data_IF_384704271989
#
_entry.id   IF_384704271989
#
_cell.length_a   1.000
_cell.length_b   1.000
_cell.length_c   1.000
_cell.angle_alpha   90.00
_cell.angle_beta   90.00
_cell.angle_gamma   90.00
#
_symmetry.space_group_name_H-M   'P 1'
#
loop_
_entity.id
_entity.type
_entity.pdbx_description
1 polymer ?
#
# COMPACT_ATOMS: atom_id res chain seq x y z
N UNK A 1 -18.58 3.92 -51.80
CA UNK A 1 -18.56 2.49 -51.37
C UNK A 1 -17.33 1.87 -50.81
N UNK A 2 -16.58 1.95 -49.52
CA UNK A 2 -15.32 0.79 -49.54
C UNK A 2 -16.02 -0.06 -48.88
N UNK A 3 -15.86 -1.55 -49.37
CA UNK A 3 -15.60 -2.90 -49.15
C UNK A 3 -14.42 -2.92 -48.51
N UNK A 4 -13.92 -2.96 -47.24
CA UNK A 4 -13.26 -3.76 -46.37
C UNK A 4 -13.11 -4.72 -46.07
N UNK A 5 -12.04 -5.82 -46.90
CA UNK A 5 -11.89 -7.12 -46.50
C UNK A 5 -11.06 -7.47 -45.76
N UNK A 6 -11.56 -8.38 -44.81
CA UNK A 6 -10.57 -8.65 -43.70
C UNK A 6 -9.25 -9.98 -44.40
N UNK A 7 -8.28 -9.74 -44.01
CA UNK A 7 -7.00 -10.90 -44.23
C UNK A 7 -6.68 -11.08 -42.79
N UNK A 8 -6.29 -12.16 -42.53
CA UNK A 8 -5.75 -13.00 -41.35
C UNK A 8 -4.67 -12.66 -40.63
N UNK A 9 -4.26 -12.47 -39.51
CA UNK A 9 -3.24 -12.48 -38.47
C UNK A 9 -2.55 -14.11 -38.94
N UNK A 10 -1.36 -14.17 -39.57
CA UNK A 10 -0.16 -15.02 -39.16
C UNK A 10 0.25 -15.05 -37.64
N UNK A 11 0.35 -15.98 -37.37
CA UNK A 11 0.42 -16.59 -35.57
C UNK A 11 2.28 -16.55 -35.76
N UNK A 12 2.75 -16.07 -34.41
CA UNK A 12 3.91 -16.56 -34.59
C UNK A 12 3.93 -16.80 -33.10
N UNK A 13 4.69 -18.27 -32.52
CA UNK A 13 4.49 -18.52 -31.23
C UNK A 13 5.00 -17.61 -29.92
N UNK A 14 4.13 -18.07 -29.34
CA UNK A 14 3.73 -17.13 -27.67
C UNK A 14 4.85 -17.38 -27.20
N UNK A 15 5.72 -16.94 -26.71
CA UNK A 15 6.75 -16.88 -24.84
C UNK A 15 6.04 -16.17 -23.82
N UNK A 16 5.02 -16.76 -23.05
CA UNK A 16 4.30 -16.42 -22.25
C UNK A 16 5.86 -16.03 -21.46
N UNK A 17 5.08 -14.48 -21.19
CA UNK A 17 5.61 -14.05 -19.71
C UNK A 17 5.03 -14.43 -18.67
N UNK A 18 5.34 -15.37 -17.61
CA UNK A 18 4.94 -16.28 -16.86
C UNK A 18 4.37 -15.85 -15.98
N UNK A 19 4.30 -14.49 -15.32
CA UNK A 19 3.66 -13.24 -14.75
C UNK A 19 2.43 -12.21 -14.96
N UNK A 20 1.92 -12.63 -13.71
CA UNK A 20 0.36 -12.29 -13.99
C UNK A 20 0.30 -10.71 -13.93
N UNK A 21 1.19 -9.66 -13.08
CA UNK A 21 1.37 -8.01 -13.09
C UNK A 21 2.79 -7.95 -13.70
N UNK A 22 3.10 -7.21 -14.44
CA UNK A 22 4.53 -6.39 -14.52
C UNK A 22 5.42 -5.83 -13.46
N UNK A 23 4.89 -5.34 -12.52
CA UNK A 23 4.89 -5.44 -11.40
C UNK A 23 5.65 -6.37 -10.31
N UNK A 24 5.52 -7.43 -10.72
CA UNK A 24 5.49 -8.85 -10.09
C UNK A 24 7.51 -9.15 -10.35
N UNK A 25 7.89 -8.91 -11.46
CA UNK A 25 9.15 -8.59 -11.68
C UNK A 25 9.79 -7.78 -10.94
N UNK A 26 9.30 -7.35 -9.89
CA UNK A 26 10.13 -6.71 -8.62
C UNK A 26 10.59 -7.59 -7.26
N UNK A 27 9.37 -8.08 -7.23
CA UNK A 27 9.49 -9.62 -5.89
C UNK A 27 10.72 -10.01 -5.71
N UNK A 28 10.98 -10.91 -7.24
CA UNK A 28 12.40 -11.75 -6.37
C UNK A 28 14.02 -10.57 -6.83
N UNK A 29 13.76 -9.17 -7.18
CA UNK A 29 14.76 -8.01 -6.97
C UNK A 29 14.84 -7.88 -6.01
N UNK A 30 13.72 -7.52 -4.86
CA UNK A 30 13.59 -6.82 -4.08
C UNK A 30 14.43 -7.81 -2.41
N UNK A 31 13.98 -9.29 -2.97
CA UNK A 31 14.41 -10.41 -2.19
C UNK A 31 15.91 -10.41 -2.31
N UNK A 32 16.42 -10.59 -3.03
CA UNK A 32 18.22 -10.82 -4.01
C UNK A 32 18.72 -9.42 -3.63
N UNK A 33 18.50 -8.14 -3.18
CA UNK A 33 19.05 -6.56 -3.48
C UNK A 33 20.12 -6.58 -2.84
N UNK A 34 20.37 -7.26 -1.90
CA UNK A 34 21.94 -7.60 -0.95
C UNK A 34 23.02 -8.67 -1.77
N UNK A 35 22.30 -10.13 -2.45
CA UNK A 35 23.10 -10.47 -3.38
C UNK A 35 23.63 -9.84 -4.81
N UNK A 36 22.80 -9.07 -5.42
CA UNK A 36 22.55 -8.24 -6.71
C UNK A 36 23.90 -6.86 -6.07
N UNK A 37 24.03 -6.58 -5.10
CA UNK A 37 24.73 -5.40 -4.88
C UNK A 37 23.98 -4.14 -4.63
N UNK A 38 22.36 -4.27 -4.65
CA UNK A 38 21.53 -2.96 -5.04
C UNK A 38 21.20 -2.25 -3.61
N UNK A 39 21.38 -1.24 -4.04
CA UNK A 39 20.72 -0.17 -2.81
C UNK A 39 19.25 -0.22 -3.15
N UNK A 40 18.47 0.60 -2.22
CA UNK A 40 17.13 1.25 -1.90
C UNK A 40 16.97 1.69 -3.38
N UNK A 41 17.92 3.13 -3.53
CA UNK A 41 17.43 4.00 -4.78
C UNK A 41 17.65 3.09 -6.26
N UNK A 42 18.51 2.13 -6.18
CA UNK A 42 18.30 1.31 -7.45
C UNK A 42 17.02 0.32 -7.86
N UNK A 43 16.14 -0.44 -6.61
CA UNK A 43 14.83 -0.60 -6.61
C UNK A 43 13.99 0.64 -7.23
N UNK A 44 14.11 1.98 -6.02
CA UNK A 44 13.47 2.58 -6.94
C UNK A 44 13.46 3.16 -8.54
N UNK A 45 14.74 3.00 -8.82
CA UNK A 45 14.69 3.68 -10.30
C UNK A 45 14.42 2.21 -10.71
N UNK A 46 14.62 1.50 -10.49
CA UNK A 46 13.67 -0.33 -11.58
C UNK A 46 12.88 0.15 -11.44
N UNK A 47 11.63 0.25 -10.32
CA UNK A 47 10.02 0.52 -10.36
C UNK A 47 9.51 1.73 -10.98
N UNK A 48 10.73 2.92 -11.02
CA UNK A 48 10.02 3.91 -12.56
C UNK A 48 10.43 3.33 -13.48
N UNK A 49 11.19 2.54 -13.96
CA UNK A 49 11.39 2.00 -15.48
C UNK A 49 10.46 1.22 -16.06
N UNK A 50 10.01 0.23 -14.90
CA UNK A 50 8.77 -0.76 -15.00
C UNK A 50 7.23 -0.06 -15.31
N UNK A 51 7.14 0.84 -14.56
CA UNK A 51 6.30 1.89 -14.99
C UNK A 51 5.80 2.43 -16.42
N UNK A 52 7.00 2.51 -17.10
CA UNK A 52 7.01 3.24 -18.41
C UNK A 52 6.95 2.19 -19.51
N UNK A 53 7.08 0.75 -18.99
CA UNK A 53 6.04 -0.24 -19.54
C UNK A 53 4.57 0.25 -20.20
N UNK A 54 4.40 -0.64 -21.68
CA UNK A 54 2.90 -0.44 -21.68
C UNK A 54 2.37 -1.50 -20.78
N UNK A 55 1.06 -0.51 -20.20
CA UNK A 55 0.28 -1.26 -19.00
C UNK A 55 -0.63 -2.09 -20.19
N UNK A 56 -0.64 -3.52 -19.45
CA UNK A 56 -1.98 -4.25 -20.86
C UNK A 56 -3.39 -3.87 -21.05
N UNK A 57 -3.16 -3.15 -22.40
CA UNK A 57 -4.40 -2.36 -22.92
C UNK A 57 -5.12 -3.71 -23.62
N UNK A 58 -6.27 -4.21 -22.73
CA UNK A 58 -7.21 -5.47 -23.44
C UNK A 58 -7.17 -4.93 -24.81
N UNK A 59 -6.53 -6.21 -25.57
CA UNK A 59 -6.22 -5.77 -26.99
C UNK A 59 -7.71 -6.23 -27.26
N UNK A 60 -8.43 -5.64 -28.07
CA UNK A 60 -10.40 -5.59 -28.35
C UNK A 60 -9.60 -6.80 -30.10
N UNK A 61 -8.56 -6.51 -30.16
CA UNK A 61 -8.55 -6.96 -31.72
C UNK A 61 -7.45 -8.33 -31.60
N UNK A 62 -7.54 -8.98 -31.87
CA UNK A 62 -6.09 -10.02 -31.79
C UNK A 62 -5.31 -10.13 -32.96
N UNK A 63 -4.27 -8.67 -32.82
CA UNK A 63 -3.41 -8.35 -33.00
C UNK A 63 -2.51 -8.10 -31.86
N UNK A 64 -1.33 -9.33 -32.10
CA UNK A 64 -0.44 -9.59 -30.76
C UNK A 64 0.45 -8.27 -30.83
N UNK A 65 0.42 -6.83 -30.48
CA UNK A 65 1.52 -5.86 -30.44
C UNK A 65 3.20 -6.90 -30.21
N UNK A 66 3.84 -5.95 -30.54
CA UNK A 66 5.39 -6.35 -29.91
C UNK A 66 5.58 -5.42 -28.52
N UNK A 67 5.51 -6.13 -27.42
CA UNK A 67 5.71 -5.88 -26.52
C UNK A 67 7.08 -5.52 -26.50
N UNK A 68 6.63 -3.73 -26.59
CA UNK A 68 8.04 -2.85 -26.18
C UNK A 68 8.67 -2.72 -25.42
N UNK A 69 9.58 -3.51 -24.56
CA UNK A 69 10.50 -3.69 -23.01
C UNK A 69 11.77 -2.64 -23.69
N UNK A 70 11.87 -2.08 -24.67
CA UNK A 70 12.88 -0.76 -24.49
C UNK A 70 12.13 0.33 -24.24
N UNK A 71 12.31 1.16 -22.68
CA UNK A 71 12.05 2.36 -22.33
C UNK A 71 12.21 3.39 -22.28
N UNK A 72 12.18 4.67 -23.03
CA UNK A 72 12.98 5.88 -23.71
C UNK A 72 13.20 7.04 -22.62
N UNK A 73 12.64 6.95 -21.26
CA UNK A 73 11.94 8.11 -20.64
C UNK A 73 13.17 8.75 -20.19
N UNK A 74 12.95 10.33 -19.91
CA UNK A 74 13.56 11.78 -19.94
C UNK A 74 15.02 11.12 -18.66
N UNK A 75 15.66 11.81 -18.54
CA UNK A 75 16.14 12.16 -17.23
C UNK A 75 15.17 12.29 -15.87
N UNK A 76 14.75 13.89 -16.71
CA UNK A 76 13.59 14.43 -16.22
C UNK A 76 12.41 13.81 -15.54
N UNK A 77 11.88 13.13 -16.43
CA UNK A 77 10.42 12.01 -16.04
C UNK A 77 10.80 10.71 -15.34
N UNK A 78 12.11 10.40 -15.78
CA UNK A 78 12.64 9.15 -14.87
C UNK A 78 13.07 9.80 -13.56
N UNK A 79 13.72 10.64 -13.01
CA UNK A 79 13.82 11.25 -11.86
C UNK A 79 12.14 11.44 -11.24
N UNK A 80 11.29 12.55 -11.88
CA UNK A 80 10.36 12.21 -11.09
C UNK A 80 9.78 11.37 -10.38
N UNK A 81 9.37 9.82 -11.21
CA UNK A 81 8.88 8.89 -11.09
C UNK A 81 10.04 8.08 -10.17
N UNK A 82 10.92 8.28 -9.69
CA UNK A 82 11.92 7.93 -9.10
C UNK A 82 11.75 8.58 -7.73
N UNK A 83 10.94 9.52 -7.54
CA UNK A 83 10.60 10.29 -6.46
C UNK A 83 12.00 11.63 -6.18
N UNK A 84 12.34 12.22 -7.38
CA UNK A 84 13.59 13.20 -6.95
C UNK A 84 14.92 12.74 -7.19
N UNK A 85 15.08 11.38 -7.07
CA UNK A 85 16.53 10.89 -7.94
C UNK A 85 16.98 12.19 -8.77
N UNK A 86 18.24 12.51 -8.26
CA UNK A 86 19.41 13.51 -9.04
C UNK A 86 19.81 12.65 -9.85
N UNK A 87 20.47 13.54 -11.34
CA UNK A 87 20.87 13.03 -12.15
C UNK A 87 22.10 12.09 -12.27
N UNK A 88 23.14 12.44 -10.85
CA UNK A 88 24.32 11.43 -10.57
C UNK A 88 23.88 10.16 -10.33
N UNK A 89 22.91 10.34 -9.23
CA UNK A 89 22.72 9.35 -8.69
C UNK A 89 21.71 8.16 -9.37
N UNK A 90 20.97 8.66 -10.53
CA UNK A 90 20.21 8.05 -11.38
C UNK A 90 21.69 7.24 -12.17
N UNK A 91 22.37 8.22 -13.32
CA UNK A 91 23.29 7.24 -13.82
C UNK A 91 24.10 6.01 -12.96
N UNK A 92 24.53 6.53 -11.51
CA UNK A 92 25.16 5.50 -10.71
C UNK A 92 24.24 4.38 -10.11
N UNK A 93 22.49 4.57 -10.38
CA UNK A 93 21.60 3.43 -10.61
C UNK A 93 21.64 2.48 -11.27
N UNK A 94 21.33 3.63 -13.14
CA UNK A 94 21.66 2.74 -14.19
C UNK A 94 22.72 1.93 -14.65
N UNK A 95 24.30 2.05 -13.94
CA UNK A 95 25.58 1.27 -13.77
C UNK A 95 25.18 -0.05 -13.54
N UNK A 96 24.74 0.40 -11.95
CA UNK A 96 24.22 -1.01 -11.29
C UNK A 96 23.75 -1.66 -11.96
N UNK A 97 22.13 -1.23 -12.00
CA UNK A 97 21.59 -2.52 -12.79
C UNK A 97 21.88 -2.91 -13.71
N UNK A 98 22.55 -2.03 -14.69
CA UNK A 98 23.12 -3.02 -15.92
C UNK A 98 24.52 -4.12 -15.34
N UNK A 99 25.06 -3.75 -14.67
CA UNK A 99 26.35 -4.64 -13.85
C UNK A 99 25.70 -5.90 -13.15
N UNK A 100 24.23 -5.68 -13.02
CA UNK A 100 23.59 -6.83 -11.93
C UNK A 100 22.88 -7.29 -13.35
N UNK A 101 22.79 -7.01 -14.69
CA UNK A 101 22.22 -8.01 -15.59
C UNK A 101 20.51 -7.89 -15.28
N UNK A 102 20.08 -6.72 -14.97
CA UNK A 102 18.88 -6.48 -15.19
C UNK A 102 18.29 -5.91 -15.86
N UNK A 103 18.74 -4.77 -16.59
CA UNK A 103 18.72 -4.16 -17.72
C UNK A 103 19.97 -4.31 -18.61
N UNK A 104 19.36 -3.82 -19.74
CA UNK A 104 20.67 -3.24 -21.10
C UNK A 104 20.35 -1.91 -21.98
N UNK A 105 21.80 -1.59 -21.72
CA UNK A 105 21.59 -0.03 -22.80
C UNK A 105 21.36 -0.05 -24.36
N UNK A 106 20.24 -0.12 -24.83
CA UNK A 106 20.07 0.33 -26.51
C UNK A 106 20.45 1.81 -26.82
N UNK A 107 21.61 1.73 -26.81
CA UNK A 107 22.40 3.25 -26.77
C UNK A 107 22.10 3.82 -28.48
N UNK A 108 22.21 5.15 -28.56
CA UNK A 108 21.73 5.45 -30.04
C UNK A 108 23.30 5.87 -30.47
N UNK A 109 23.74 6.09 -32.00
CA UNK A 109 25.06 6.96 -31.95
C UNK A 109 25.46 8.24 -31.51
N UNK A 110 23.84 9.32 -30.89
CA UNK A 110 24.19 10.25 -30.31
C UNK A 110 23.62 10.20 -28.92
N UNK A 111 23.89 8.73 -28.27
CA UNK A 111 23.53 8.91 -27.22
C UNK A 111 22.00 9.20 -26.42
N UNK A 112 21.13 9.73 -26.76
CA UNK A 112 19.80 10.43 -26.71
C UNK A 112 18.91 9.12 -26.61
N UNK A 113 17.94 9.13 -26.17
CA UNK A 113 16.61 8.09 -26.24
C UNK A 113 15.62 8.44 -26.68
N UNK A 114 15.07 7.74 -27.50
CA UNK A 114 14.00 8.16 -28.56
C UNK A 114 13.17 6.78 -29.01
N UNK A 115 11.75 6.92 -29.55
CA UNK A 115 11.70 5.40 -29.94
C UNK A 115 11.40 5.78 -31.99
N UNK A 116 11.73 4.49 -32.36
CA UNK A 116 11.93 4.69 -33.61
C UNK A 116 10.22 4.23 -34.46
N UNK A 117 9.71 5.09 -35.48
CA UNK A 117 8.48 4.83 -35.31
C UNK A 117 8.42 4.96 -37.08
N UNK A 118 7.63 3.55 -37.59
CA UNK A 118 7.24 3.07 -39.02
C UNK A 118 5.79 3.23 -39.38
N UNK A 119 5.56 4.24 -39.81
CA UNK A 119 4.04 5.07 -40.53
C UNK A 119 3.42 5.04 -39.20
N UNK A 120 4.19 5.91 -38.18
CA UNK A 120 3.49 6.73 -37.00
C UNK A 120 3.17 5.71 -35.79
N UNK A 121 3.48 4.13 -35.96
CA UNK A 121 3.85 3.62 -35.00
C UNK A 121 5.32 2.81 -34.35
N UNK A 122 5.40 2.78 -33.17
CA UNK A 122 6.02 2.61 -32.32
C UNK A 122 6.53 1.16 -32.75
N UNK A 123 7.75 0.70 -33.46
CA UNK A 123 8.18 -0.64 -33.16
C UNK A 123 9.23 -0.84 -32.63
N UNK A 124 10.04 0.07 -32.06
CA UNK A 124 11.56 -0.11 -31.49
C UNK A 124 11.83 1.12 -31.01
N UNK A 125 12.50 1.11 -29.93
CA UNK A 125 13.53 2.62 -29.53
C UNK A 125 15.23 2.08 -28.77
N UNK A 126 15.44 3.59 -29.18
CA UNK A 126 16.51 3.44 -28.23
C UNK A 126 16.52 4.00 -27.14
N UNK A 127 16.95 3.34 -25.99
CA UNK A 127 16.78 3.21 -24.47
C UNK A 127 17.06 2.64 -23.54
N UNK A 128 16.53 1.94 -22.48
CA UNK A 128 16.77 1.24 -21.81
C UNK A 128 15.94 -0.12 -21.61
N UNK A 129 16.53 -1.21 -22.49
CA UNK A 129 15.89 -2.61 -22.69
C UNK A 129 15.57 -2.94 -20.79
N UNK A 130 14.82 -3.29 -20.41
CA UNK A 130 14.36 -4.60 -19.44
C UNK A 130 13.99 -5.89 -19.82
N UNK A 131 14.59 -6.70 -21.28
CA UNK A 131 14.38 -8.16 -21.35
C UNK A 131 15.21 -8.84 -20.48
N UNK A 132 16.37 -8.59 -20.55
CA UNK A 132 16.89 -9.36 -19.20
C UNK A 132 16.51 -9.51 -18.29
N UNK A 133 15.66 -8.49 -17.38
CA UNK A 133 14.71 -8.84 -16.24
C UNK A 133 14.00 -9.87 -16.64
N UNK A 134 12.70 -9.16 -17.54
CA UNK A 134 12.20 -10.00 -17.77
C UNK A 134 12.75 -12.06 -17.99
N UNK A 135 13.38 -12.37 -18.92
CA UNK A 135 14.06 -13.82 -19.02
C UNK A 135 14.35 -13.97 -18.03
N UNK A 136 15.38 -13.18 -17.19
CA UNK A 136 15.50 -13.82 -16.32
C UNK A 136 14.87 -14.09 -14.99
N UNK A 137 13.46 -13.38 -14.97
CA UNK A 137 12.63 -13.84 -13.52
C UNK A 137 12.51 -14.98 -12.88
N UNK A 138 12.30 -15.86 -13.65
CA UNK A 138 12.30 -17.31 -12.97
C UNK A 138 13.19 -17.66 -12.04
N UNK A 139 14.52 -17.82 -13.00
CA UNK A 139 15.56 -17.69 -12.07
C UNK A 139 16.02 -16.80 -11.20
N UNK A 140 15.76 -15.67 -11.11
CA UNK A 140 15.81 -14.81 -10.06
C UNK A 140 14.82 -15.21 -8.39
N UNK A 141 13.59 -15.37 -9.19
CA UNK A 141 12.59 -16.44 -7.94
C UNK A 141 12.87 -17.62 -7.16
N UNK A 142 13.17 -18.54 -8.50
CA UNK A 142 14.22 -19.72 -7.58
C UNK A 142 15.16 -18.85 -6.70
N UNK A 143 15.86 -18.54 -6.87
CA UNK A 143 17.36 -18.13 -6.12
C UNK A 143 16.79 -16.91 -5.11
N UNK A 144 15.54 -16.28 -4.95
CA UNK A 144 15.06 -15.39 -4.13
C UNK A 144 14.36 -16.92 -3.25
N UNK A 145 13.74 -17.18 -3.24
CA UNK A 145 13.11 -18.60 -2.79
C UNK A 145 14.20 -19.36 -1.52
N UNK A 146 15.58 -19.50 -2.21
CA UNK A 146 16.48 -20.43 -1.75
C UNK A 146 17.32 -19.43 -0.54
N UNK A 147 17.26 -18.19 -0.64
CA UNK A 147 17.86 -17.41 0.06
C UNK A 147 16.72 -17.00 1.10
N UNK A 148 15.23 -16.95 0.67
CA UNK A 148 14.00 -17.10 1.76
C UNK A 148 13.99 -17.93 2.82
N UNK A 149 14.45 -18.80 2.33
CA UNK A 149 14.92 -20.31 3.06
C UNK A 149 15.95 -20.23 3.80
N UNK A 150 17.27 -20.05 3.59
CA UNK A 150 18.37 -20.18 4.33
C UNK A 150 18.37 -18.44 5.26
N UNK A 151 17.23 -17.54 5.32
CA UNK A 151 16.98 -16.44 6.38
C UNK A 151 16.02 -17.11 7.20
N UNK A 152 15.43 -17.92 6.61
CA UNK A 152 14.47 -18.53 7.86
C UNK A 152 14.93 -19.70 8.69
N UNK A 153 15.68 -20.17 7.96
CA UNK A 153 16.50 -21.60 8.90
C UNK A 153 16.94 -20.89 9.88
N UNK A 154 17.97 -19.63 9.26
CA UNK A 154 18.48 -18.85 10.26
C UNK A 154 18.40 -18.24 11.36
N UNK A 155 17.09 -17.62 11.53
CA UNK A 155 15.91 -17.10 11.90
C UNK A 155 15.63 -18.44 13.09
N UNK A 156 15.02 -19.27 12.57
CA UNK A 156 14.82 -20.02 13.22
C UNK A 156 15.63 -20.83 14.82
N UNK A 157 16.77 -21.25 13.95
CA UNK A 157 18.19 -21.58 14.84
C UNK A 157 18.23 -20.54 15.90
N UNK A 158 18.22 -19.20 15.60
CA UNK A 158 18.31 -17.76 16.36
C UNK A 158 17.37 -18.09 17.20
N UNK A 159 16.05 -18.58 16.72
CA UNK A 159 15.16 -18.56 18.04
C UNK A 159 15.24 -19.97 18.88
N UNK A 160 15.48 -20.34 18.63
CA UNK A 160 16.08 -22.06 19.44
C UNK A 160 16.99 -21.84 20.62
N UNK A 161 18.25 -21.33 19.65
CA UNK A 161 19.50 -20.72 20.40
C UNK A 161 19.22 -19.70 21.81
N UNK A 162 17.64 -19.06 21.38
CA UNK A 162 17.57 -17.60 22.53
C UNK A 162 17.04 -18.56 23.35
N UNK A 163 16.05 -19.49 23.08
CA UNK A 163 14.72 -20.07 23.61
C UNK A 163 15.92 -21.08 24.81
N UNK A 164 17.09 -21.89 24.40
CA UNK A 164 17.74 -22.76 25.55
C UNK A 164 18.63 -21.93 25.76
N UNK A 165 18.74 -20.46 25.55
CA UNK A 165 19.23 -19.81 26.83
C UNK A 165 18.44 -19.43 27.69
N UNK A 166 17.55 -19.22 27.73
CA UNK A 166 16.17 -18.52 28.34
C UNK A 166 15.73 -19.76 29.45
N UNK A 167 15.47 -20.90 28.84
CA UNK A 167 15.77 -22.17 30.04
C UNK A 167 16.49 -22.46 30.60
N UNK A 168 17.73 -22.13 30.65
CA UNK A 168 18.90 -21.61 31.21
C UNK A 168 19.22 -20.99 32.44
N UNK A 169 18.76 -19.70 31.69
CA UNK A 169 17.88 -18.43 33.17
C UNK A 169 17.10 -18.67 34.30
N UNK A 170 16.57 -19.40 33.76
CA UNK A 170 15.38 -19.83 34.91
C UNK A 170 15.83 -20.88 35.77
N UNK A 171 16.76 -21.49 35.56
CA UNK A 171 17.51 -22.45 36.85
C UNK A 171 17.90 -21.41 37.89
N UNK A 172 17.59 -21.77 39.40
CA UNK A 172 17.80 -20.75 40.77
C UNK A 172 18.79 -21.62 40.78
N UNK A 173 20.33 -21.86 40.06
CA UNK A 173 21.44 -22.47 40.65
C UNK A 173 22.53 -21.56 40.18
N UNK A 174 22.18 -20.71 39.41
CA UNK A 174 23.15 -19.60 38.25
C UNK A 174 24.16 -18.58 39.03
N UNK A 175 25.20 -18.99 38.94
CA UNK A 175 26.58 -18.33 39.01
C UNK A 175 26.61 -17.43 38.64
N UNK A 176 27.60 -16.03 38.96
CA UNK A 176 27.86 -14.86 38.18
C UNK A 176 28.50 -14.80 36.71
N UNK A 177 29.83 -16.08 36.85
CA UNK A 177 30.02 -16.33 35.78
C UNK A 177 29.63 -16.98 34.34
N UNK A 178 28.49 -17.77 34.86
CA UNK A 178 27.30 -18.20 34.36
C UNK A 178 26.33 -17.28 33.31
N UNK A 179 25.90 -16.37 34.33
CA UNK A 179 25.00 -15.27 33.93
C UNK A 179 26.14 -14.18 32.70
N UNK A 180 27.28 -13.87 33.27
CA UNK A 180 28.00 -13.19 32.12
C UNK A 180 28.29 -13.92 30.66
N UNK A 181 28.34 -15.75 30.62
CA UNK A 181 28.65 -16.39 30.01
C UNK A 181 27.22 -16.17 28.79
N UNK A 182 25.90 -16.59 29.31
CA UNK A 182 24.72 -16.27 28.52
C UNK A 182 24.67 -14.85 28.52
N UNK A 183 25.35 -13.87 28.95
CA UNK A 183 25.16 -12.77 28.48
C UNK A 183 25.62 -12.63 26.90
N UNK A 184 27.09 -12.69 27.10
CA UNK A 184 27.92 -12.97 25.83
C UNK A 184 27.28 -13.84 24.71
N UNK A 185 26.93 -14.58 25.40
CA UNK A 185 25.94 -15.31 23.98
C UNK A 185 24.94 -14.18 23.37
N UNK A 186 24.19 -13.91 24.26
CA UNK A 186 23.15 -12.86 23.30
C UNK A 186 23.45 -12.47 22.46
N UNK A 187 24.73 -11.01 23.07
CA UNK A 187 25.20 -10.24 22.06
C UNK A 187 25.64 -10.84 20.99
N UNK A 188 26.37 -12.08 21.03
CA UNK A 188 27.09 -13.00 19.23
C UNK A 188 25.20 -13.09 18.66
N UNK A 189 24.12 -14.06 19.19
CA UNK A 189 23.40 -14.54 18.55
C UNK A 189 22.65 -12.84 17.57
N UNK A 190 23.00 -11.77 17.92
CA UNK A 190 22.35 -10.51 17.48
C UNK A 190 23.19 -9.92 16.41
N UNK A 191 23.85 -10.14 16.00
CA UNK A 191 25.00 -9.98 15.30
C UNK A 191 24.71 -10.04 13.33
N UNK A 192 24.53 -9.16 12.90
CA UNK A 192 24.30 -9.59 11.17
C UNK A 192 25.14 -10.56 10.51
N UNK A 193 26.40 -10.82 11.41
CA UNK A 193 27.63 -11.76 10.75
C UNK A 193 27.43 -12.82 10.85
N UNK A 194 26.08 -13.26 11.82
CA UNK A 194 26.63 -14.32 12.01
C UNK A 194 26.08 -15.56 11.23
N UNK A 195 26.66 -16.57 10.74
CA UNK A 195 27.01 -17.96 10.13
C UNK A 195 25.52 -19.10 10.80
N UNK A 196 25.02 -19.95 10.05
CA UNK A 196 24.26 -20.95 10.65
C UNK A 196 25.14 -21.89 11.07
N UNK A 197 26.53 -22.81 11.09
CA UNK A 197 27.35 -23.23 11.48
C UNK A 197 27.67 -22.84 13.45
N UNK A 198 28.17 -21.29 13.50
CA UNK A 198 28.47 -20.75 14.69
C UNK A 198 27.10 -20.64 15.17
N UNK A 199 25.89 -20.88 15.01
CA UNK A 199 24.24 -20.78 15.66
C UNK A 199 24.07 -22.51 16.13
N UNK A 200 24.57 -23.47 15.24
CA UNK A 200 24.74 -24.71 15.76
C UNK A 200 25.56 -25.15 16.57
N UNK A 201 26.65 -24.60 16.44
CA UNK A 201 27.93 -24.57 17.61
C UNK A 201 27.31 -23.76 19.22
N UNK A 202 26.67 -22.75 18.80
CA UNK A 202 25.75 -21.87 20.54
C UNK A 202 25.10 -23.07 20.68
N UNK A 203 24.27 -23.77 20.19
CA UNK A 203 22.54 -24.48 20.17
C UNK A 203 23.82 -25.72 21.31
N UNK A 204 24.57 -26.47 20.66
CA UNK A 204 25.23 -27.30 21.07
C UNK A 204 26.02 -27.20 22.32
N UNK A 205 26.99 -26.11 22.66
CA UNK A 205 27.06 -25.50 23.76
C UNK A 205 26.24 -25.23 24.58
N UNK A 206 25.04 -24.63 24.39
CA UNK A 206 23.79 -24.64 25.61
C UNK A 206 22.91 -25.70 25.78
N UNK A 207 22.90 -26.87 25.15
CA UNK A 207 22.47 -28.06 25.41
C UNK A 207 23.57 -29.11 26.54
N UNK A 208 24.82 -29.01 26.53
CA UNK A 208 25.77 -29.41 26.81
C UNK A 208 25.73 -28.70 28.00
N UNK A 209 25.55 -27.49 28.41
CA UNK A 209 25.17 -26.88 29.81
C UNK A 209 23.96 -27.16 30.42
N UNK A 210 23.26 -27.76 30.07
CA UNK A 210 21.84 -28.58 30.70
C UNK A 210 20.34 -27.68 30.13
N UNK A 211 20.58 -26.98 29.10
CA UNK A 211 19.69 -26.32 27.78
C UNK A 211 18.43 -27.80 27.98
N UNK A 212 17.13 -27.24 28.73
CA UNK A 212 15.72 -28.43 28.51
C UNK A 212 15.59 -27.47 27.77
N UNK A 213 15.29 -27.51 26.67
CA UNK A 213 13.76 -26.51 25.79
C UNK A 213 13.30 -28.07 24.51
N UNK A 214 12.11 -27.86 24.71
CA UNK A 214 11.53 -28.54 23.64
C UNK A 214 12.08 -28.39 22.47
N UNK A 215 12.43 -29.03 20.99
CA UNK A 215 12.42 -28.45 19.94
C UNK A 215 11.17 -28.33 19.58
N UNK A 216 10.99 -26.75 19.56
CA UNK A 216 9.90 -26.17 19.27
C UNK A 216 10.05 -25.08 18.36
N UNK A 217 10.24 -25.09 16.92
CA UNK A 217 10.15 -24.07 16.25
C UNK A 217 10.38 -24.76 14.41
N UNK A 218 9.09 -25.52 13.88
CA UNK A 218 8.98 -25.42 12.46
C UNK A 218 9.85 -26.01 11.86
N UNK A 219 10.16 -27.31 12.44
CA UNK A 219 10.73 -28.22 11.03
C UNK A 219 9.88 -28.78 9.77
N UNK A 220 9.46 -27.99 8.86
CA UNK A 220 8.10 -28.60 8.35
C UNK A 220 8.99 -29.91 7.42
N UNK A 221 9.58 -31.10 7.86
CA UNK A 221 9.73 -32.21 7.82
C UNK A 221 8.60 -32.66 7.38
N UNK A 222 8.30 -33.21 6.00
CA UNK A 222 6.91 -33.51 5.51
C UNK A 222 7.03 -35.08 5.95
N UNK A 223 6.26 -35.14 7.11
CA UNK A 223 5.50 -36.23 7.27
C UNK A 223 3.65 -36.24 7.65
N UNK A 224 2.83 -36.51 6.66
CA UNK A 224 1.67 -36.61 6.60
C UNK A 224 1.19 -37.59 7.53
N UNK A 225 0.27 -37.17 8.72
CA UNK A 225 -0.36 -37.35 9.75
C UNK A 225 -1.55 -36.30 10.14
N UNK A 226 -2.72 -36.87 10.53
CA UNK A 226 -3.60 -35.80 10.24
C UNK A 226 -3.89 -35.23 11.76
N UNK A 227 -4.71 -34.17 10.97
CA UNK A 227 -4.99 -32.69 12.53
C UNK A 227 -6.23 -33.32 12.90
N UNK A 228 -5.74 -33.59 14.23
CA UNK A 228 -6.84 -33.09 15.26
C UNK A 228 -7.15 -32.31 16.16
N UNK A 229 -8.17 -31.50 15.98
CA UNK A 229 -8.91 -30.21 16.91
C UNK A 229 -8.12 -30.24 18.01
N UNK A 230 -7.81 -29.39 18.51
CA UNK A 230 -7.31 -28.69 20.13
C UNK A 230 -8.47 -28.04 20.43
N UNK A 231 -9.23 -28.03 21.03
CA UNK A 231 -10.53 -26.82 21.37
C UNK A 231 -9.94 -25.90 22.26
N UNK A 232 -10.18 -24.70 22.22
CA UNK A 232 -10.02 -23.65 22.59
C UNK A 232 -10.85 -23.87 24.12
N UNK A 233 -10.09 -23.43 24.81
CA UNK A 233 -10.56 -23.41 25.87
C UNK A 233 -10.15 -21.72 26.74
N UNK A 234 -11.11 -20.78 26.44
CA UNK A 234 -11.41 -19.81 26.77
C UNK A 234 -11.80 -20.14 28.23
N UNK A 235 -10.37 -19.23 29.20
CA UNK A 235 -10.89 -18.64 30.46
C UNK A 235 -10.38 -17.43 30.46
N UNK A 236 -11.44 -16.91 30.94
CA UNK A 236 -11.21 -15.63 31.08
C UNK A 236 -10.79 -14.81 32.58
N UNK A 237 -9.80 -14.16 32.42
CA UNK A 237 -9.53 -13.56 33.82
C UNK A 237 -9.31 -11.95 33.78
N UNK A 238 -9.67 -11.93 34.68
CA UNK A 238 -10.31 -9.78 34.60
C UNK A 238 -8.76 -9.31 35.16
N UNK A 239 -8.93 -8.01 34.70
CA UNK A 239 -8.63 -6.23 35.22
C UNK A 239 -6.78 -6.73 35.24
N UNK A 240 -6.13 -6.04 34.70
CA UNK A 240 -5.36 -4.71 34.93
C UNK A 240 -5.03 -3.87 33.90
N UNK A 241 -5.03 -3.05 33.15
CA UNK A 241 -4.97 -2.18 32.36
C UNK A 241 -3.67 -1.54 32.53
N UNK A 242 -2.25 -1.74 33.14
CA UNK A 242 -0.98 -1.23 32.97
C UNK A 242 -0.72 -1.09 31.63
N UNK A 243 -0.45 0.75 31.23
CA UNK A 243 -0.26 1.38 29.85
C UNK A 243 1.21 1.18 30.05
N UNK A 244 1.30 -0.37 29.19
CA UNK A 244 2.76 -0.60 29.36
C UNK A 244 2.74 -0.75 27.81
N UNK A 245 3.49 -0.08 26.78
CA UNK A 245 4.42 -0.77 25.34
C UNK A 245 4.99 -1.87 25.65
N UNK A 246 4.27 -3.20 25.86
CA UNK A 246 5.38 -4.32 25.71
C UNK A 246 5.54 -4.18 24.36
N UNK A 247 6.90 -4.13 23.57
CA UNK A 247 7.07 -4.29 22.14
C UNK A 247 8.27 -4.89 22.08
N UNK A 248 9.43 -5.80 21.67
CA UNK A 248 10.65 -5.71 21.49
C UNK A 248 10.87 -5.91 20.20
N UNK A 249 12.09 -5.71 19.57
CA UNK A 249 12.31 -5.74 18.06
C UNK A 249 12.26 -7.48 17.61
N UNK A 250 11.33 -7.43 16.83
CA UNK A 250 11.12 -8.62 15.62
C UNK A 250 9.53 -9.07 15.49
N UNK A 251 8.50 -8.23 16.32
CA UNK A 251 7.27 -8.74 15.68
C UNK A 251 6.47 -7.75 14.66
N UNK A 252 6.52 -7.76 13.66
CA UNK A 252 6.42 -7.05 12.47
C UNK A 252 4.77 -7.47 11.43
N UNK A 253 3.75 -8.14 12.81
CA UNK A 253 2.84 -8.32 12.49
C UNK A 253 2.04 -7.51 12.82
N UNK A 254 1.25 -6.54 12.84
CA UNK A 254 0.36 -5.66 13.50
C UNK A 254 -0.93 -5.15 12.27
N UNK A 255 -2.01 -6.13 11.78
CA UNK A 255 -3.04 -5.97 11.71
C UNK A 255 -3.77 -6.74 12.86
N UNK A 256 -4.66 -5.56 13.90
CA UNK A 256 -5.04 -5.64 14.80
C UNK A 256 -6.04 -4.97 14.20
N UNK A 257 -7.15 -5.36 13.15
CA UNK A 257 -8.53 -4.80 13.48
C UNK A 257 -8.86 -4.45 14.39
N UNK A 258 -8.92 -3.27 14.91
CA UNK A 258 -9.86 -2.78 16.38
C UNK A 258 -11.32 -3.52 15.87
N UNK A 259 -11.93 -4.05 16.72
CA UNK A 259 -12.96 -4.43 17.05
C UNK A 259 -13.55 -2.99 17.22
N UNK A 260 -15.19 -2.56 16.17
CA UNK A 260 -15.43 -1.48 16.52
C UNK A 260 -15.32 -1.29 17.38
N UNK A 261 -15.14 0.00 18.12
CA UNK A 261 -15.38 0.66 19.30
C UNK A 261 -16.95 1.69 19.15
N UNK A 262 -17.43 0.86 19.93
CA UNK A 262 -18.83 1.13 19.76
C UNK A 262 -18.38 2.64 20.31
N UNK A 263 -18.57 3.74 20.22
CA UNK A 263 -18.43 5.03 21.19
C UNK A 263 -19.35 4.66 22.20
N UNK A 264 -19.36 4.59 23.08
CA UNK A 264 -20.18 4.55 24.97
C UNK A 264 -19.37 5.90 25.22
N UNK A 265 -20.57 6.74 24.37
CA UNK A 265 -19.93 8.45 24.76
C UNK A 265 -20.71 8.60 26.60
N UNK A 266 -18.99 8.66 26.86
CA UNK A 266 -19.26 9.20 28.36
C UNK A 266 -19.28 10.65 28.00
N UNK A 267 -19.74 11.07 29.16
CA UNK A 267 -20.50 12.63 29.15
C UNK A 267 -19.72 13.52 30.23
N UNK A 268 -18.74 14.12 29.18
CA UNK A 268 -18.15 15.28 29.75
C UNK A 268 -18.05 16.38 29.56
N UNK A 269 -18.81 16.70 31.17
CA UNK A 269 -18.67 18.33 31.28
C UNK A 269 -18.18 19.01 30.07
N UNK A 270 -18.80 20.53 29.67
CA UNK A 270 -18.47 21.25 28.65
C UNK A 270 -17.95 22.12 29.80
N UNK A 271 -16.97 22.60 29.86
CA UNK A 271 -16.25 23.85 30.21
C UNK A 271 -16.64 25.14 29.38
N UNK A 272 -17.43 26.09 30.14
CA UNK A 272 -17.33 27.19 29.31
C UNK A 272 -16.31 27.77 28.73
N UNK A 273 -16.07 28.40 28.14
CA UNK A 273 -15.01 29.39 27.55
C UNK A 273 -15.62 30.71 26.29
N UNK A 274 -15.59 31.65 26.89
CA UNK A 274 -16.01 32.76 26.30
C UNK A 274 -15.82 33.28 24.52
N UNK A 275 -16.60 33.12 24.01
CA UNK A 275 -16.23 33.88 22.59
C UNK A 275 -17.93 34.01 21.77
N UNK A 276 -18.85 34.89 22.55
CA UNK A 276 -19.94 35.09 22.23
C UNK A 276 -19.92 35.31 20.19
N UNK A 277 -20.36 34.59 19.16
CA UNK A 277 -20.91 35.06 18.43
C UNK A 277 -22.72 34.26 17.91
N UNK A 278 -23.70 34.95 18.12
CA UNK A 278 -24.82 34.22 17.94
C UNK A 278 -24.53 33.29 16.66
N UNK A 279 -24.52 31.62 16.75
CA UNK A 279 -24.83 31.00 15.11
C UNK A 279 -25.97 30.11 15.56
N UNK A 280 -27.22 30.72 15.65
CA UNK A 280 -28.41 29.89 15.58
C UNK A 280 -28.26 28.24 14.98
N UNK A 281 -27.89 27.42 15.09
CA UNK A 281 -28.30 25.71 14.90
C UNK A 281 -28.64 25.90 13.47
N UNK A 282 -28.43 24.74 12.58
CA UNK A 282 -28.98 25.04 11.48
C UNK A 282 -30.33 24.38 11.64
N UNK A 283 -31.47 25.51 11.65
CA UNK A 283 -32.53 25.81 11.59
C UNK A 283 -33.70 25.54 9.99
N UNK A 284 -34.17 24.56 9.79
CA UNK A 284 -35.08 24.45 8.29
C UNK A 284 -36.02 25.78 8.32
N UNK A 285 -36.63 26.63 9.66
CA UNK A 285 -37.49 27.42 9.10
C UNK A 285 -37.22 28.88 9.33
N UNK A 286 -36.29 29.00 7.77
CA UNK A 286 -35.68 30.36 7.74
C UNK A 286 -36.39 31.12 6.36
N UNK A 287 -36.75 31.91 6.18
CA UNK A 287 -37.36 32.40 4.97
C UNK A 287 -36.46 32.91 4.29
N UNK A 288 -35.91 32.53 2.85
CA UNK A 288 -34.98 32.15 1.96
C UNK A 288 -35.31 33.36 0.94
N UNK A 289 -35.90 34.45 1.08
CA UNK A 289 -36.04 35.73 0.29
C UNK A 289 -35.25 36.56 1.57
N UNK A 290 -35.31 36.14 2.72
CA UNK A 290 -34.98 37.26 3.40
C UNK A 290 -33.06 36.93 3.82
N UNK A 291 -32.64 36.10 3.14
CA UNK A 291 -30.99 35.48 3.46
C UNK A 291 -30.24 36.64 3.11
N UNK A 292 -28.86 36.85 3.12
CA UNK A 292 -28.08 36.90 2.77
C UNK A 292 -27.10 35.97 2.55
N UNK A 293 -26.09 35.40 1.13
CA UNK A 293 -25.31 34.02 1.18
C UNK A 293 -24.28 34.02 2.44
N UNK A 294 -24.23 34.83 3.45
CA UNK A 294 -23.77 34.61 4.52
C UNK A 294 -23.97 34.54 5.58
N UNK A 295 -25.31 34.28 5.19
CA UNK A 295 -26.61 33.41 6.49
C UNK A 295 -26.41 32.09 6.47
N UNK A 296 -26.08 31.76 5.72
CA UNK A 296 -25.51 29.85 5.32
C UNK A 296 -23.84 29.48 6.09
N UNK A 297 -24.86 28.77 6.92
CA UNK A 297 -23.26 27.91 8.00
C UNK A 297 -22.40 27.27 7.85
N UNK A 298 -23.14 26.31 6.46
CA UNK A 298 -22.56 25.45 5.64
C UNK A 298 -21.85 25.69 4.89
N UNK A 299 -22.31 26.18 3.37
CA UNK A 299 -22.74 26.39 2.16
C UNK A 299 -21.56 27.48 1.66
N UNK A 300 -21.51 28.56 2.60
CA UNK A 300 -20.74 29.46 2.60
C UNK A 300 -19.04 29.46 2.88
N UNK A 301 -19.16 28.29 4.05
CA UNK A 301 -17.39 28.00 4.04
C UNK A 301 -16.99 26.54 2.78
N UNK A 302 -18.02 26.41 1.93
CA UNK A 302 -17.81 24.98 0.80
C UNK A 302 -17.79 25.98 -0.36
N UNK A 303 -18.49 27.42 -0.35
CA UNK A 303 -18.30 28.14 -1.80
C UNK A 303 -18.27 29.19 -1.12
N UNK A 304 -17.40 30.00 -0.74
CA UNK A 304 -17.01 31.35 -0.35
C UNK A 304 -17.24 32.50 -1.23
N UNK A 305 -17.35 32.05 -2.93
CA UNK A 305 -17.95 33.38 -3.49
C UNK A 305 -19.67 33.37 -3.76
N UNK A 306 -20.28 34.19 -3.85
CA UNK A 306 -21.26 34.44 -3.90
C UNK A 306 -21.92 33.89 -5.24
N UNK A 307 -23.20 33.38 -5.75
CA UNK A 307 -23.32 33.22 -6.96
C UNK A 307 -23.58 34.39 -7.29
N UNK A 308 -23.51 35.10 -8.31
CA UNK A 308 -23.76 35.99 -9.22
C UNK A 308 -25.15 35.84 -10.48
N UNK A 309 -25.41 34.96 -10.76
CA UNK A 309 -25.87 34.35 -11.89
C UNK A 309 -27.09 33.37 -11.37
N UNK A 310 -28.08 33.08 -11.53
CA UNK A 310 -29.34 32.30 -11.27
C UNK A 310 -28.44 30.28 -11.76
N UNK A 311 -27.84 30.72 -13.22
CA UNK A 311 -27.06 29.68 -13.51
C UNK A 311 -26.01 29.39 -12.91
N UNK A 312 -25.18 29.98 -11.90
CA UNK A 312 -24.44 29.75 -11.37
C UNK A 312 -24.35 29.45 -9.62
N UNK A 313 -25.77 29.76 -9.22
CA UNK A 313 -26.34 29.22 -7.84
C UNK A 313 -26.95 27.90 -8.79
N UNK A 314 -27.66 27.49 -9.31
CA UNK A 314 -28.27 26.16 -10.08
C UNK A 314 -26.93 25.33 -10.28
N UNK A 315 -25.44 25.60 -10.59
CA UNK A 315 -24.51 24.57 -10.25
C UNK A 315 -23.87 24.21 -9.07
N UNK A 316 -23.93 25.30 -7.58
CA UNK A 316 -23.84 25.29 -6.43
C UNK A 316 -24.36 24.31 -5.85
N UNK A 317 -26.11 24.46 -6.23
CA UNK A 317 -26.91 23.53 -6.17
C UNK A 317 -26.76 22.13 -6.35
N UNK A 318 -26.03 21.93 -7.56
CA UNK A 318 -26.17 20.31 -8.05
C UNK A 318 -24.44 19.58 -7.49
N UNK A 319 -23.80 20.31 -7.25
CA UNK A 319 -22.24 20.47 -6.68
C UNK A 319 -22.57 19.97 -4.89
N UNK A 320 -23.73 21.02 -4.00
CA UNK A 320 -23.68 20.19 -2.97
C UNK A 320 -24.30 19.10 -3.00
N UNK A 321 -25.41 18.63 -3.98
CA UNK A 321 -26.47 17.58 -4.16
C UNK A 321 -25.79 16.36 -4.76
N UNK A 322 -24.01 16.69 -5.07
CA UNK A 322 -23.54 15.88 -5.54
C UNK A 322 -22.06 15.11 -4.41
N UNK A 323 -22.01 16.38 -3.32
CA UNK A 323 -21.36 15.98 -2.08
C UNK A 323 -22.10 15.26 -1.21
N UNK A 324 -23.84 15.37 -0.92
CA UNK A 324 -24.60 14.59 0.04
C UNK A 324 -25.08 13.62 -0.88
N UNK A 325 -24.65 13.05 -1.99
CA UNK A 325 -25.01 12.22 -2.78
C UNK A 325 -26.14 12.06 -2.96
N UNK A 326 -27.19 13.06 -3.31
CA UNK A 326 -28.49 13.13 -3.82
C UNK A 326 -28.50 12.75 -5.00
N UNK A 327 -29.00 12.14 -6.06
CA UNK A 327 -29.22 11.90 -7.44
C UNK A 327 -30.09 13.13 -8.02
N UNK A 328 -29.48 13.72 -9.22
CA UNK A 328 -29.67 14.87 -9.66
C UNK A 328 -30.76 14.67 -10.09
N UNK A 329 -31.65 13.69 -10.73
CA UNK A 329 -32.91 13.41 -10.70
C UNK A 329 -33.60 14.07 -9.25
N UNK A 330 -33.79 13.72 -8.49
CA UNK A 330 -34.09 14.14 -6.97
C UNK A 330 -34.31 15.53 -7.30
N UNK A 331 -32.79 15.90 -6.95
CA UNK A 331 -32.44 17.33 -6.66
C UNK A 331 -33.16 18.24 -7.60
N UNK A 332 -32.99 17.90 -9.23
CA UNK A 332 -34.23 18.85 -10.08
C UNK A 332 -36.16 18.71 -9.88
N UNK A 333 -36.07 18.12 -9.18
CA UNK A 333 -37.60 17.66 -8.19
C UNK A 333 -37.78 18.44 -7.44
N UNK A 334 -36.40 18.77 -6.55
CA UNK A 334 -36.82 19.66 -5.34
C UNK A 334 -36.61 21.14 -5.79
N UNK A 335 -36.07 21.49 -6.88
CA UNK A 335 -35.81 22.64 -7.72
C UNK A 335 -37.06 23.20 -8.21
N UNK A 336 -37.95 22.24 -8.81
CA UNK A 336 -39.47 22.44 -9.23
C UNK A 336 -40.63 22.94 -8.18
N UNK A 337 -40.10 22.02 -7.10
CA UNK A 337 -41.21 22.15 -6.04
C UNK A 337 -41.17 23.25 -5.20
N UNK A 338 -40.32 23.56 -4.65
CA UNK A 338 -39.65 24.63 -3.66
C UNK A 338 -39.04 25.97 -4.05
N UNK A 339 -37.87 25.79 -5.33
CA UNK A 339 -37.42 26.89 -5.59
C UNK A 339 -36.18 27.00 -4.74
N UNK A 340 -35.18 27.55 -6.12
CA UNK A 340 -33.74 27.43 -5.71
C UNK A 340 -32.85 27.88 -3.84
N UNK A 341 -33.98 28.78 -3.76
CA UNK A 341 -33.75 29.16 -2.25
C UNK A 341 -34.00 28.26 -1.24
N UNK A 342 -35.23 27.63 -0.83
CA UNK A 342 -35.73 26.84 -0.11
C UNK A 342 -34.74 25.44 -0.42
N UNK A 343 -34.57 25.38 -1.26
CA UNK A 343 -33.47 24.47 -1.86
C UNK A 343 -32.49 24.34 -0.85
N UNK A 344 -31.88 25.81 -1.40
CA UNK A 344 -30.48 25.66 -0.90
C UNK A 344 -30.16 25.75 0.95
N UNK A 345 -31.48 25.98 1.55
CA UNK A 345 -31.72 26.60 3.21
C UNK A 345 -32.08 24.69 3.23
N UNK A 346 -32.69 24.09 2.65
CA UNK A 346 -32.36 22.36 3.04
C UNK A 346 -30.71 21.73 2.93
N UNK A 347 -30.45 22.09 1.43
CA UNK A 347 -29.06 21.56 1.75
C UNK A 347 -27.97 22.33 3.02
N UNK A 348 -28.35 23.20 3.15
CA UNK A 348 -27.37 23.93 4.13
C UNK A 348 -27.90 22.92 5.30
N UNK A 349 -29.03 22.65 5.65
CA UNK A 349 -29.22 21.99 7.03
C UNK A 349 -28.84 20.60 6.94
N UNK A 350 -28.91 19.66 5.40
CA UNK A 350 -27.99 18.29 5.32
C UNK A 350 -26.90 18.31 5.77
N UNK A 351 -25.78 19.57 4.96
CA UNK A 351 -24.81 19.41 5.29
C UNK A 351 -24.19 19.54 6.70
N UNK A 352 -24.84 20.53 7.52
CA UNK A 352 -24.71 20.67 8.60
C UNK A 352 -24.75 19.17 10.23
N UNK A 353 -25.67 18.00 9.20
CA UNK A 353 -26.26 17.17 9.64
C UNK A 353 -25.59 16.16 9.18
N UNK A 354 -24.57 16.28 7.88
CA UNK A 354 -24.05 15.28 7.44
C UNK A 354 -23.35 13.89 8.53
N UNK A 355 -23.21 14.11 9.61
CA UNK A 355 -22.94 13.13 10.62
C UNK A 355 -23.28 12.16 11.15
N UNK A 356 -24.94 12.45 11.10
CA UNK A 356 -25.81 11.99 12.14
C UNK A 356 -26.89 11.79 11.08
N UNK A 357 -27.07 12.30 9.58
CA UNK A 357 -27.70 11.42 8.71
C UNK A 357 -27.16 10.30 8.32
N UNK A 358 -27.86 9.15 8.09
CA UNK A 358 -26.85 7.97 7.87
C UNK A 358 -27.31 7.73 6.01
N UNK A 359 -28.43 8.18 5.65
CA UNK A 359 -28.85 8.13 4.49
C UNK A 359 -29.56 9.69 3.90
N UNK A 360 -28.92 10.51 3.63
CA UNK A 360 -29.18 11.96 3.23
C UNK A 360 -30.11 12.40 1.96
N UNK A 361 -29.90 11.71 0.82
CA UNK A 361 -31.42 10.94 0.02
C UNK A 361 -32.80 10.79 0.54
N UNK A 362 -32.36 9.90 1.14
CA UNK A 362 -34.13 9.37 1.77
C UNK A 362 -34.09 10.92 3.24
N UNK A 363 -33.62 10.98 3.55
CA UNK A 363 -34.05 12.22 5.06
C UNK A 363 -34.68 13.50 3.67
N UNK A 364 -33.88 14.28 2.74
CA UNK A 364 -34.35 14.65 1.77
C UNK A 364 -35.72 14.62 0.90
N UNK A 365 -35.68 13.35 0.73
CA UNK A 365 -37.39 13.30 -0.07
C UNK A 365 -38.11 13.27 1.12
N UNK A 366 -37.99 12.96 1.90
CA UNK A 366 -38.91 13.63 2.84
C UNK A 366 -39.56 14.88 3.61
N UNK A 367 -38.01 15.84 3.22
CA UNK A 367 -38.58 16.90 3.57
C UNK A 367 -39.48 17.36 3.04
N UNK A 368 -38.90 17.00 1.59
CA UNK A 368 -40.25 17.48 0.07
C UNK A 368 -41.00 16.78 0.25
N UNK A 369 -41.18 15.84 0.81
CA UNK A 369 -42.71 14.99 0.45
C UNK A 369 -43.41 15.66 1.66
N UNK A 370 -43.53 16.36 2.86
CA UNK A 370 -44.07 17.29 3.84
C UNK A 370 -44.59 18.48 3.40
#
# INVERSE_FOLDING_TARGET
>A
MRHVTQTRTAMAEPRAIACPTIYELLGPVRALRKELGLTSNDITVLTALISFLPRDRQTISGETPPKLTVVFPSNASLSERANGVDERTLRRCLGRLDAAGLIDRKNSANGKRFPLRYGGIIRDAFGIDLNPLIQNHDALAAEALKVAEKRERLRSLRAEALALRASLLQDQRLDEARLSSLGAIRNILRRATLTVDAVLQIIADLRELGANAAQSYGECENSSAPVDEIQSRDQALTHDCTREMSAKNGQNDRQVESIKKELIKKDAQAKQTSADRNIAGPSMNRDPEKMSWTDFTHVSDFFPDPPRTGEALNRVLFDIGRLLRIRQEKLMRGLQKTGAGRLLVILDYLLGKGETIRQPEAYFETILGA
#
